data_IF_516724718139
#
_entry.id   IF_516724718139
#
_cell.length_a   1.000
_cell.length_b   1.000
_cell.length_c   1.000
_cell.angle_alpha   90.00
_cell.angle_beta   90.00
_cell.angle_gamma   90.00
#
_symmetry.space_group_name_H-M   'P 1'
#
loop_
_entity.id
_entity.type
_entity.pdbx_description
1 polymer ?
#
# COMPACT_ATOMS: atom_id res chain seq x y z
N UNK A 1 -17.41 5.98 4.49
CA UNK A 1 -17.82 5.97 3.19
C UNK A 1 -16.65 5.64 2.23
N UNK A 2 -16.74 4.55 1.63
CA UNK A 2 -15.41 4.85 0.47
C UNK A 2 -15.64 5.95 -0.41
N UNK A 3 -15.06 6.51 -1.50
CA UNK A 3 -15.34 6.93 -2.71
C UNK A 3 -15.71 6.37 -3.72
N UNK A 4 -16.45 6.86 -4.64
CA UNK A 4 -16.74 6.25 -6.16
C UNK A 4 -16.24 5.09 -6.35
N UNK A 5 -16.83 4.05 -6.41
CA UNK A 5 -15.56 2.60 -7.26
C UNK A 5 -14.47 2.33 -6.81
N UNK A 6 -14.00 2.91 -5.06
CA UNK A 6 -13.41 2.16 -4.87
C UNK A 6 -13.34 1.41 -3.75
N UNK A 7 -12.42 0.46 -3.72
CA UNK A 7 -12.81 -1.11 -2.91
C UNK A 7 -11.15 -1.24 -1.74
N UNK A 8 -11.58 -1.72 -1.32
CA UNK A 8 -9.86 -2.30 -0.24
C UNK A 8 -9.41 -3.35 -1.10
N UNK A 9 -8.64 -3.08 -0.78
CA UNK A 9 -7.47 -3.98 -1.95
C UNK A 9 -6.27 -4.20 -1.14
N UNK A 10 -5.98 -5.29 -1.08
CA UNK A 10 -4.34 -5.58 -0.38
C UNK A 10 -3.41 -6.16 -1.28
N UNK A 11 -1.81 -5.94 -0.71
CA UNK A 11 -0.80 -7.59 -1.33
C UNK A 11 -0.96 -8.72 -0.48
N UNK A 12 -0.26 -9.26 -0.72
CA UNK A 12 0.16 -10.79 -0.11
C UNK A 12 0.85 -10.00 1.31
N UNK A 13 0.08 -10.83 2.80
CA UNK A 13 0.24 -10.43 3.85
C UNK A 13 0.75 -9.31 4.34
N UNK A 14 -0.19 -7.79 3.45
CA UNK A 14 -0.08 -6.85 3.62
C UNK A 14 -1.43 -6.38 3.97
N UNK A 15 -1.34 -4.75 4.93
CA UNK A 15 -2.68 -4.43 5.43
C UNK A 15 -3.35 -3.75 4.26
N UNK A 16 -4.58 -3.49 3.88
CA UNK A 16 -5.62 -3.17 2.97
C UNK A 16 -5.32 -1.68 2.85
N UNK A 17 -5.52 -1.00 1.49
CA UNK A 17 -5.78 0.02 1.03
C UNK A 17 -6.93 0.77 0.34
N UNK A 18 -7.43 1.57 0.35
CA UNK A 18 -8.62 2.11 -0.86
C UNK A 18 -7.96 2.41 -1.98
N UNK A 19 -8.61 1.96 -3.08
CA UNK A 19 -8.43 2.20 -4.25
C UNK A 19 -9.19 1.63 -5.77
N UNK A 20 -8.87 1.62 -6.86
CA UNK A 20 -9.48 1.49 -8.23
C UNK A 20 -8.71 0.29 -9.00
N UNK A 21 -9.01 -0.96 -9.01
CA UNK A 21 -8.76 -1.96 -10.07
C UNK A 21 -9.30 -1.57 -11.20
N UNK A 22 -9.01 -1.43 -12.09
CA UNK A 22 -9.46 -1.27 -13.69
C UNK A 22 -10.10 -2.18 -13.81
N UNK A 23 -11.51 -2.01 -14.77
CA UNK A 23 -12.39 -2.65 -14.95
C UNK A 23 -11.94 -3.92 -16.02
N UNK A 24 -10.65 -3.76 -16.88
CA UNK A 24 -9.98 -4.19 -17.83
C UNK A 24 -8.60 -4.93 -17.09
N UNK A 25 -8.94 -4.96 -15.88
CA UNK A 25 -7.53 -6.27 -15.35
C UNK A 25 -8.63 -7.13 -13.97
N UNK A 26 -7.77 -8.01 -14.46
CA UNK A 26 -8.62 -9.12 -13.75
C UNK A 26 -7.52 -9.46 -12.45
N UNK A 27 -7.99 -9.60 -11.62
CA UNK A 27 -6.77 -9.66 -10.11
C UNK A 27 -6.75 -11.24 -9.93
N UNK A 28 -5.62 -11.38 -9.63
CA UNK A 28 -5.39 -13.23 -9.29
C UNK A 28 -6.40 -13.82 -8.05
N UNK A 29 -7.39 -12.77 -7.49
CA UNK A 29 -8.37 -13.57 -6.94
C UNK A 29 -9.14 -12.75 -6.01
N UNK A 30 -9.80 -12.99 -4.85
CA UNK A 30 -9.89 -12.24 -3.42
C UNK A 30 -10.02 -12.66 -2.55
N UNK A 31 -9.48 -11.82 -1.40
CA UNK A 31 -8.92 -12.36 0.00
C UNK A 31 -10.32 -12.16 0.67
N UNK A 32 -10.64 -13.16 0.61
CA UNK A 32 -12.06 -14.05 1.70
C UNK A 32 -11.98 -13.51 3.34
N UNK A 33 -10.37 -14.08 3.17
CA UNK A 33 -10.25 -14.13 4.81
C UNK A 33 -8.92 -13.83 4.90
N UNK A 34 -8.50 -12.74 5.88
CA UNK A 34 -7.13 -12.75 6.38
C UNK A 34 -6.07 -13.22 6.61
N UNK A 35 -6.64 -14.58 7.55
CA UNK A 35 -5.70 -15.49 8.06
C UNK A 35 -5.40 -16.63 6.97
N UNK A 36 -6.25 -16.81 5.74
CA UNK A 36 -5.93 -17.69 4.49
C UNK A 36 -5.11 -16.64 3.11
N UNK A 37 -4.79 -15.62 3.22
CA UNK A 37 -3.72 -14.59 2.79
C UNK A 37 -2.64 -15.40 2.24
N UNK A 38 -1.68 -16.67 2.70
CA UNK A 38 -0.60 -17.28 2.80
C UNK A 38 -1.39 -18.18 1.82
N UNK A 39 -2.36 -18.92 1.49
CA UNK A 39 -2.63 -19.92 0.60
C UNK A 39 -3.25 -18.87 -0.99
N UNK A 40 -3.47 -17.77 -1.01
CA UNK A 40 -3.75 -16.96 -2.36
C UNK A 40 -2.53 -16.98 -3.10
N UNK A 41 -1.16 -16.68 -2.35
CA UNK A 41 -0.18 -16.48 -3.59
C UNK A 41 0.15 -17.70 -4.69
N UNK A 42 -0.01 -17.65 -5.43
CA UNK A 42 0.00 -19.45 -6.31
C UNK A 42 1.10 -18.16 -7.24
N UNK A 43 2.49 -18.46 -7.81
CA UNK A 43 3.35 -17.91 -8.38
C UNK A 43 3.17 -17.95 -9.72
N UNK A 44 2.28 -19.37 -10.18
CA UNK A 44 1.77 -19.62 -11.32
C UNK A 44 0.63 -18.43 -11.71
N UNK A 45 -0.20 -17.75 -11.26
CA UNK A 45 -0.89 -17.25 -11.72
C UNK A 45 -0.96 -15.57 -11.09
N UNK A 46 -0.18 -15.20 -10.24
CA UNK A 46 0.15 -14.15 -10.01
C UNK A 46 0.57 -12.78 -11.03
N UNK A 47 -0.02 -12.22 -11.44
CA UNK A 47 0.19 -11.28 -12.14
C UNK A 47 -0.24 -9.81 -11.42
N UNK A 48 0.82 -9.16 -12.02
CA UNK A 48 0.88 -7.51 -11.76
C UNK A 48 -0.60 -6.63 -12.26
N UNK A 49 -1.64 -6.12 -11.85
CA UNK A 49 -2.67 -5.42 -11.55
C UNK A 49 -2.31 -3.84 -11.41
N UNK A 50 -2.79 -3.17 -11.81
CA UNK A 50 -3.01 -1.20 -11.58
C UNK A 50 -3.36 -1.13 -10.38
N UNK A 51 -3.51 -0.80 -9.48
CA UNK A 51 -4.12 -0.61 -8.22
C UNK A 51 -4.42 1.68 -8.63
N UNK A 52 -5.36 2.18 -8.82
CA UNK A 52 -5.66 3.61 -9.01
C UNK A 52 -6.17 4.37 -8.22
N UNK A 53 -5.11 4.79 -6.98
CA UNK A 53 -5.18 4.95 -5.78
C UNK A 53 -5.24 7.15 -5.47
N UNK A 54 -5.76 7.27 -4.53
CA UNK A 54 -5.56 8.77 -4.60
C UNK A 54 -4.07 9.04 -3.65
N UNK A 55 -3.57 10.11 -4.16
CA UNK A 55 -2.25 10.70 -3.62
C UNK A 55 -1.95 10.69 -2.38
N UNK A 56 -2.25 10.44 -0.91
CA UNK A 56 -2.65 10.12 0.08
C UNK A 56 -2.27 8.71 0.27
N UNK A 57 -3.08 7.83 -0.57
CA UNK A 57 -3.53 6.33 0.06
C UNK A 57 -2.13 5.79 -0.68
N UNK A 58 -1.37 6.63 -1.74
CA UNK A 58 -0.10 6.03 -2.33
C UNK A 58 0.89 6.54 -1.37
N UNK A 59 1.23 7.94 -0.63
CA UNK A 59 2.07 7.86 0.54
C UNK A 59 2.00 6.90 1.84
N UNK A 60 0.68 6.67 2.06
CA UNK A 60 0.25 5.42 3.17
C UNK A 60 1.36 3.74 2.56
N UNK A 61 0.68 3.60 1.22
CA UNK A 61 1.22 2.42 0.35
C UNK A 61 2.91 2.64 0.30
N UNK A 62 3.07 3.03 0.34
CA UNK A 62 4.74 4.01 0.29
C UNK A 62 5.57 3.73 1.49
N UNK A 63 4.90 4.42 2.47
CA UNK A 63 5.55 4.22 4.12
C UNK A 63 5.62 2.70 4.58
N UNK A 64 4.60 1.84 4.03
CA UNK A 64 4.44 0.80 4.89
C UNK A 64 5.04 0.06 3.95
N UNK A 65 5.12 -0.35 3.00
CA UNK A 65 6.26 -1.27 1.76
C UNK A 65 7.71 -0.65 1.86
N UNK A 66 8.29 0.67 1.99
CA UNK A 66 9.73 1.12 2.88
C UNK A 66 10.04 0.32 3.45
N UNK A 67 8.98 0.62 4.77
CA UNK A 67 9.19 -0.24 6.01
C UNK A 67 9.35 -1.52 6.26
N UNK A 68 8.46 -2.36 5.29
CA UNK A 68 8.27 -3.77 5.11
C UNK A 68 9.56 -4.71 4.68
N UNK A 69 10.18 -3.73 3.74
CA UNK A 69 11.22 -4.12 2.95
C UNK A 69 12.36 -3.62 2.95
N UNK A 70 12.39 -2.61 3.95
CA UNK A 70 13.86 -2.01 4.04
C UNK A 70 13.99 -0.93 2.80
N UNK A 71 14.24 0.34 3.17
CA UNK A 71 14.30 1.55 2.29
C UNK A 71 15.40 1.55 1.47
N UNK A 72 16.62 -0.22 1.44
CA UNK A 72 17.54 -0.06 0.48
C UNK A 72 16.93 -1.10 -0.54
N UNK A 73 15.74 -1.91 -0.60
CA UNK A 73 15.16 -2.88 -1.39
C UNK A 73 14.12 -1.89 -1.94
N UNK A 74 13.37 -1.37 -1.47
CA UNK A 74 11.91 -0.65 -2.01
C UNK A 74 12.28 0.76 -1.26
N UNK A 75 11.89 1.95 -2.45
CA UNK A 75 11.95 3.20 -2.02
C UNK A 75 10.85 4.07 -2.75
N UNK A 76 10.47 5.03 -2.21
CA UNK A 76 9.16 5.75 -3.10
C UNK A 76 9.56 6.98 -2.76
N UNK A 77 9.84 8.23 -3.68
CA UNK A 77 10.56 9.53 -3.92
C UNK A 77 9.52 10.21 -4.83
N UNK A 78 8.46 11.30 -3.90
CA UNK A 78 8.16 12.43 -4.22
C UNK A 78 8.94 13.09 -4.93
N UNK A 79 8.90 13.87 -6.42
CA UNK A 79 9.25 14.70 -7.18
C UNK A 79 8.29 15.86 -7.36
N UNK A 80 7.67 16.11 -7.01
CA UNK A 80 6.16 17.72 -7.59
C UNK A 80 5.32 16.68 -7.39
N UNK A 81 4.18 16.48 -8.32
CA UNK A 81 3.40 15.29 -8.02
C UNK A 81 3.49 14.16 -9.05
N UNK A 82 5.03 13.75 -9.18
CA UNK A 82 5.33 12.45 -9.33
C UNK A 82 6.05 11.59 -8.22
N UNK A 83 5.77 10.77 -8.98
CA UNK A 83 5.79 9.16 -7.57
C UNK A 83 7.19 8.19 -8.68
N UNK A 84 7.89 8.27 -8.13
CA UNK A 84 9.49 7.33 -8.16
C UNK A 84 9.23 5.88 -7.26
N UNK A 85 9.05 4.88 -8.17
CA UNK A 85 9.46 3.58 -6.90
C UNK A 85 10.80 3.19 -7.39
N UNK A 86 11.68 2.83 -6.77
CA UNK A 86 12.66 1.81 -6.73
C UNK A 86 12.61 0.66 -6.16
N UNK A 87 12.83 -0.47 -6.75
CA UNK A 87 12.60 -1.50 -6.59
C UNK A 87 13.66 -2.65 -6.67
N UNK A 88 14.20 -2.86 -5.82
CA UNK A 88 15.94 -3.83 -5.73
C UNK A 88 15.39 -5.04 -6.31
N UNK A 89 14.04 -5.49 -6.02
CA UNK A 89 13.68 -7.31 -6.52
C UNK A 89 14.44 -8.55 -5.63
N UNK A 90 13.73 -9.33 -5.36
CA UNK A 90 14.43 -10.49 -5.35
C UNK A 90 15.64 -11.18 -6.25
N UNK A 91 15.35 -10.49 -7.54
CA UNK A 91 15.89 -11.06 -8.24
C UNK A 91 17.21 -10.11 -8.97
N UNK A 92 17.79 -9.35 -7.91
CA UNK A 92 18.81 -8.07 -7.93
C UNK A 92 18.97 -7.71 -9.84
N UNK A 93 18.45 -6.94 -9.96
CA UNK A 93 18.96 -6.07 -10.92
C UNK A 93 19.55 -4.83 -10.32
N UNK A 94 20.62 -5.23 -9.80
CA UNK A 94 21.71 -4.83 -9.12
C UNK A 94 22.02 -3.14 -9.52
N UNK A 95 22.28 -2.22 -8.45
CA UNK A 95 22.51 -0.77 -9.47
C UNK A 95 22.54 -0.55 -10.47
N UNK A 96 21.57 0.17 -11.03
CA UNK A 96 21.25 0.67 -12.19
C UNK A 96 19.56 1.05 -13.05
N UNK A 97 18.94 -0.31 -13.05
CA UNK A 97 17.42 0.07 -12.88
C UNK A 97 17.28 1.51 -12.91
N UNK A 98 16.54 2.22 -13.92
CA UNK A 98 15.92 3.30 -13.38
C UNK A 98 14.12 3.60 -12.69
N UNK A 99 13.83 4.49 -11.88
CA UNK A 99 12.83 4.52 -11.20
C UNK A 99 11.71 4.20 -12.10
N UNK A 100 10.64 3.30 -11.41
CA UNK A 100 9.10 3.31 -11.99
C UNK A 100 8.64 4.78 -11.51
N UNK A 101 8.31 5.97 -12.31
CA UNK A 101 8.48 7.20 -12.32
C UNK A 101 6.35 6.98 -12.97
N UNK A 102 5.46 7.17 -11.99
CA UNK A 102 4.43 7.42 -11.79
C UNK A 102 3.98 8.52 -11.85
N UNK A 103 3.12 9.33 -12.73
CA UNK A 103 2.21 10.43 -12.71
C UNK A 103 1.23 10.63 -12.53
N UNK A 104 0.11 11.54 -11.26
CA UNK A 104 -1.20 11.38 -11.74
C UNK A 104 -2.12 10.95 -13.13
N UNK A 105 -3.11 10.33 -13.24
CA UNK A 105 -4.01 10.56 -14.39
C UNK A 105 -4.81 11.68 -14.19
N UNK A 106 -5.34 11.67 -15.56
CA UNK A 106 -6.60 13.09 -15.12
C UNK A 106 -7.59 12.82 -14.16
N UNK A 107 -8.31 11.63 -13.19
CA UNK A 107 -8.38 12.25 -12.20
C UNK A 107 -7.94 12.41 -10.76
N UNK A 108 -6.45 12.65 -11.16
CA UNK A 108 -5.79 13.02 -9.75
C UNK A 108 -4.78 11.57 -9.81
N UNK A 109 -5.39 10.29 -9.96
CA UNK A 109 -5.35 9.30 -9.32
C UNK A 109 -3.49 8.65 -10.18
N UNK A 110 -2.70 8.28 -8.86
CA UNK A 110 -1.64 6.90 -9.13
C UNK A 110 -1.90 5.75 -9.62
N UNK A 111 -1.70 5.54 -10.54
CA UNK A 111 -1.68 3.71 -10.87
C UNK A 111 -0.68 2.89 -10.39
N UNK A 112 -0.23 2.24 -9.48
CA UNK A 112 0.53 1.57 -8.79
C UNK A 112 0.59 0.13 -9.73
N UNK A 113 1.49 -0.35 -10.10
CA UNK A 113 1.51 -2.12 -10.34
C UNK A 113 2.24 -2.73 -9.32
N UNK A 114 1.54 -3.78 -9.28
CA UNK A 114 1.66 -4.99 -8.30
C UNK A 114 0.79 -5.95 -8.00
N UNK A 115 0.97 -6.71 -7.20
CA UNK A 115 0.25 -8.24 -7.08
C UNK A 115 -0.82 -7.72 -6.40
N UNK A 116 -2.23 -6.77 -6.23
CA UNK A 116 -3.56 -6.21 -5.75
C UNK A 116 -4.46 -7.08 -5.35
N UNK A 117 -4.79 -7.77 -4.42
CA UNK A 117 -6.17 -8.60 -4.48
C UNK A 117 -7.44 -7.62 -3.91
N UNK A 118 -8.46 -8.10 -4.43
CA UNK A 118 -9.85 -7.02 -3.83
C UNK A 118 -9.93 -7.93 -2.36
N UNK A 119 -10.38 -7.19 -1.34
CA UNK A 119 -10.62 -7.67 0.26
C UNK A 119 -12.59 -7.92 -0.09
N UNK A 120 -12.76 -9.41 -0.23
CA UNK A 120 -14.32 -9.64 0.22
C UNK A 120 -15.39 -8.54 1.40
N UNK A 121 -15.68 -7.68 1.20
CA UNK A 121 -16.90 -6.85 2.22
C UNK A 121 -17.17 -7.75 3.38
N UNK A 122 -17.01 -8.88 4.00
CA UNK A 122 -17.02 -9.70 5.41
C UNK A 122 -15.64 -9.57 6.01
N UNK A 123 -14.26 -9.66 5.17
CA UNK A 123 -13.00 -9.47 5.52
C UNK A 123 -12.73 -7.86 6.13
N UNK A 124 -13.70 -6.89 5.09
CA UNK A 124 -13.28 -5.71 5.37
C UNK A 124 -14.42 -5.37 6.77
N UNK A 125 -15.48 -5.84 6.90
CA UNK A 125 -16.19 -5.99 7.94
C UNK A 125 -15.06 -6.40 9.55
N UNK A 126 -14.78 -7.27 9.28
CA UNK A 126 -13.59 -7.75 10.62
C UNK A 126 -12.59 -6.58 10.61
N UNK A 127 -11.84 -6.14 9.41
CA UNK A 127 -10.89 -4.74 9.59
C UNK A 127 -11.71 -3.56 10.59
N UNK A 128 -12.75 -3.44 10.24
CA UNK A 128 -13.30 -2.35 10.36
C UNK A 128 -13.65 -2.67 11.97
N UNK A 129 -13.94 -3.90 12.36
CA UNK A 129 -14.17 -4.28 14.01
C UNK A 129 -12.61 -3.83 14.67
N UNK A 130 -11.66 -4.71 13.87
CA UNK A 130 -10.10 -4.26 14.69
C UNK A 130 -9.64 -3.02 14.48
N UNK A 131 -9.74 -2.39 13.93
CA UNK A 131 -9.10 -1.01 13.36
C UNK A 131 -9.77 0.07 12.77
N UNK A 132 -11.09 0.57 13.71
CA UNK A 132 -12.05 1.38 12.81
C UNK A 132 -11.30 2.71 12.26
N UNK A 133 -10.44 3.50 13.43
CA UNK A 133 -10.00 4.34 13.73
C UNK A 133 -8.87 4.63 11.95
N UNK A 134 -7.83 3.63 11.79
CA UNK A 134 -7.35 3.27 10.69
C UNK A 134 -8.35 3.33 9.14
N UNK A 135 -9.06 2.66 9.20
CA UNK A 135 -9.64 2.82 8.00
C UNK A 135 -10.44 4.18 7.61
N UNK A 136 -11.05 4.81 9.11
CA UNK A 136 -11.78 6.34 8.41
C UNK A 136 -10.18 7.21 8.29
N UNK A 137 -9.43 6.67 8.71
CA UNK A 137 -7.88 7.78 8.50
C UNK A 137 -7.57 7.57 7.27
N UNK A 138 -7.34 6.20 6.20
CA UNK A 138 -7.12 5.90 4.80
C UNK A 138 -8.43 6.01 4.40
N UNK A 139 -9.77 6.71 4.36
CA UNK A 139 -10.87 7.29 3.83
C UNK A 139 -10.50 9.09 3.24
N UNK A 140 -9.62 9.61 4.44
CA UNK A 140 -9.24 10.76 4.43
C UNK A 140 -8.58 11.13 3.32
N UNK A 141 -7.83 12.68 2.87
CA UNK A 141 -7.20 12.92 1.80
C UNK A 141 -6.25 13.52 2.74
N UNK A 142 -6.19 13.25 4.60
CA UNK A 142 -5.38 13.67 5.28
C UNK A 142 -3.64 13.48 4.68
N UNK A 143 -2.73 14.31 5.02
CA UNK A 143 -1.35 14.13 5.07
C UNK A 143 -0.51 13.36 6.11
N UNK A 144 -0.35 12.01 5.85
CA UNK A 144 0.22 10.62 6.89
C UNK A 144 0.33 11.25 7.70
N UNK A 145 0.41 10.98 8.84
CA UNK A 145 1.01 11.41 10.65
C UNK A 145 0.94 10.33 11.39
N UNK A 146 2.62 10.11 11.99
CA UNK A 146 2.76 9.49 13.39
C UNK A 146 1.36 9.23 14.62
N UNK A 147 0.20 8.32 13.96
CA UNK A 147 -0.95 8.24 15.53
C UNK A 147 -0.95 6.81 15.20
N UNK A 148 -1.13 6.63 16.84
CA UNK A 148 -1.04 5.84 17.26
C UNK A 148 -2.45 4.00 16.07
N UNK A 149 -2.78 4.34 16.13
CA UNK A 149 -4.07 3.52 15.26
C UNK A 149 -3.36 2.84 14.07
N UNK A 150 -2.93 3.88 12.87
CA UNK A 150 -2.61 3.91 12.00
C UNK A 150 -0.93 2.71 12.15
N UNK A 151 -0.19 2.90 13.07
CA UNK A 151 0.82 2.23 13.14
C UNK A 151 0.77 0.99 13.73
N UNK A 152 -0.45 0.77 14.40
CA UNK A 152 -1.38 -0.43 15.02
C UNK A 152 -1.75 -0.92 13.63
N UNK A 153 -2.71 -0.66 13.05
CA UNK A 153 -3.06 -1.17 11.63
C UNK A 153 -2.50 -1.84 10.53
N UNK A 154 -1.14 -0.84 10.51
CA UNK A 154 0.30 -1.37 9.52
C UNK A 154 0.98 -2.09 10.14
N UNK A 155 0.62 -2.91 10.88
CA UNK A 155 1.79 -3.76 11.82
C UNK A 155 0.76 -5.00 12.03
N UNK A 156 -0.55 -5.13 11.83
CA UNK A 156 -1.32 -6.12 11.92
C UNK A 156 -1.53 -6.93 11.14
N UNK A 157 -0.78 -7.86 10.92
CA UNK A 157 -0.45 -8.70 9.74
C UNK A 157 0.57 -9.80 10.38
N UNK A 158 0.35 -10.93 9.72
CA UNK A 158 1.32 -12.42 9.92
C UNK A 158 2.34 -12.09 9.43
N UNK A 159 2.72 -11.01 8.32
CA UNK A 159 4.02 -11.20 7.70
C UNK A 159 4.89 -9.87 8.22
N UNK A 160 4.22 -9.26 9.12
CA UNK A 160 5.19 -7.98 9.70
C UNK A 160 6.53 -8.28 10.64
N UNK A 161 7.62 -8.08 9.96
CA UNK A 161 8.71 -7.86 10.74
C UNK A 161 8.80 -7.04 12.15
N UNK A 162 9.54 -7.67 13.11
CA UNK A 162 9.81 -7.26 14.45
C UNK A 162 9.68 -5.66 14.30
N UNK A 163 10.87 -5.04 13.47
CA UNK A 163 11.31 -3.40 13.08
C UNK A 163 10.22 -2.81 12.74
N UNK A 164 9.14 -3.85 12.02
CA UNK A 164 8.11 -2.76 10.87
C UNK A 164 7.74 -1.75 12.16
N UNK A 165 7.38 -1.42 13.20
CA UNK A 165 6.85 -0.43 14.09
C UNK A 165 8.06 0.46 13.68
N UNK A 166 8.88 0.69 14.22
CA UNK A 166 10.33 1.43 14.45
C UNK A 166 10.28 2.48 13.17
N UNK A 167 10.09 1.21 11.97
CA UNK A 167 10.69 1.92 10.66
C UNK A 167 9.53 2.64 10.23
N UNK A 168 8.00 2.59 10.33
CA UNK A 168 7.12 3.18 10.10
C UNK A 168 6.98 4.35 10.46
N UNK A 169 7.31 4.42 12.31
CA UNK A 169 7.40 5.85 12.82
C UNK A 169 8.49 6.97 12.18
N UNK A 170 10.11 6.01 11.86
CA UNK A 170 10.75 6.98 11.67
C UNK A 170 10.80 7.36 9.77
N UNK A 171 9.99 6.28 9.37
CA UNK A 171 9.25 7.26 7.84
C UNK A 171 8.14 8.20 7.77
N UNK A 172 7.12 8.30 9.30
CA UNK A 172 6.41 8.86 9.19
C UNK A 172 6.77 10.43 9.99
N UNK A 173 8.26 10.42 11.07
CA UNK A 173 9.00 11.62 11.22
C UNK A 173 9.56 12.12 9.88
N UNK A 174 10.33 11.36 8.96
CA UNK A 174 11.16 11.75 7.98
C UNK A 174 9.70 12.54 7.11
N UNK A 175 9.04 12.18 6.46
CA UNK A 175 7.69 12.62 6.10
C UNK A 175 7.37 13.83 6.32
N UNK A 176 7.37 14.19 7.62
CA UNK A 176 6.88 15.23 8.45
C UNK A 176 8.00 16.13 7.89
N UNK A 177 9.61 15.90 8.17
CA UNK A 177 10.46 16.63 7.89
C UNK A 177 10.75 17.67 6.63
N UNK A 178 9.95 16.67 5.81
CA UNK A 178 9.99 17.09 4.52
C UNK A 178 8.98 17.51 3.57
N UNK A 179 7.28 17.77 4.78
CA UNK A 179 6.21 18.92 4.46
C UNK A 179 6.89 20.26 5.18
N UNK A 180 7.10 20.04 6.15
CA UNK A 180 7.45 21.37 6.88
C UNK A 180 8.48 22.74 6.41
N UNK A 181 8.96 21.96 4.64
CA UNK A 181 10.05 22.82 3.75
C UNK A 181 9.45 23.34 2.71
#
# INVERSE_FOLDING_TARGET
MLPEGEVWVAMPYKPAFPGIIPADETPPGVIVDQTRFPALHDLNNDAEVGLRCRPTVARWIGIHLESFYSNADYRFTWHGDALEIHDGGPWGDADGSPPRVIRPGDDGRYEIRDLWYPVAPAAVGELYQRHPDALVTLVRDDTPASVPHMVAYLTDHPGAPLSLRRNIETALAKLATCLDR
#
